data_IF_529722611314
#
_entry.id   IF_529722611314
#
_cell.length_a   1.000
_cell.length_b   1.000
_cell.length_c   1.000
_cell.angle_alpha   90.00
_cell.angle_beta   90.00
_cell.angle_gamma   90.00
#
_symmetry.space_group_name_H-M   'P 1'
#
loop_
_entity.id
_entity.type
_entity.pdbx_description
1 polymer ?
#
# COMPACT_ATOMS: atom_id res chain seq x y z
N UNK A 1 -10.02 18.72 13.09
CA UNK A 1 -9.42 17.69 13.77
C UNK A 1 -7.86 17.24 13.30
N UNK A 2 -7.56 17.37 14.85
CA UNK A 2 -5.80 16.96 14.61
C UNK A 2 -5.90 15.63 14.22
N UNK A 3 -4.90 15.26 13.23
CA UNK A 3 -4.76 14.24 12.32
C UNK A 3 -4.13 13.24 13.02
N UNK A 4 -4.75 12.39 13.58
CA UNK A 4 -3.67 11.37 14.30
C UNK A 4 -2.90 10.08 13.23
N UNK A 5 -3.36 10.09 12.63
CA UNK A 5 -2.76 9.68 11.26
C UNK A 5 -1.20 10.57 11.20
N UNK A 6 -1.21 11.66 11.53
CA UNK A 6 0.63 12.41 11.50
C UNK A 6 1.49 11.48 12.05
N UNK A 7 1.04 11.33 13.52
CA UNK A 7 2.35 10.31 13.99
C UNK A 7 2.00 9.40 14.19
N UNK A 8 0.75 8.64 13.31
CA UNK A 8 0.77 6.94 13.49
C UNK A 8 1.97 6.68 12.16
N UNK A 9 1.36 7.70 11.35
CA UNK A 9 2.32 7.28 9.15
C UNK A 9 3.50 7.03 9.51
N UNK A 10 4.73 7.43 10.50
CA UNK A 10 5.87 6.74 10.59
C UNK A 10 6.02 5.74 11.37
N UNK A 11 4.95 5.66 12.19
CA UNK A 11 5.73 4.19 13.06
C UNK A 11 4.24 2.92 12.16
N UNK A 12 3.51 3.02 11.56
CA UNK A 12 2.60 2.52 10.90
C UNK A 12 2.93 1.23 10.15
N UNK A 13 4.13 1.33 9.44
CA UNK A 13 4.39 0.34 8.80
C UNK A 13 5.06 -0.74 9.70
N UNK A 14 6.12 -0.45 10.77
CA UNK A 14 6.37 -1.42 11.62
C UNK A 14 5.17 -2.00 12.30
N UNK A 15 4.42 -1.48 12.87
CA UNK A 15 3.19 -1.84 13.01
C UNK A 15 2.53 -2.74 12.59
N UNK A 16 2.14 -2.65 11.42
CA UNK A 16 1.78 -3.56 10.76
C UNK A 16 2.22 -4.71 10.30
N UNK A 17 3.55 -4.72 9.72
CA UNK A 17 4.92 -5.66 9.58
C UNK A 17 5.27 -6.18 10.70
N UNK A 18 5.33 -6.53 12.08
CA UNK A 18 5.37 -6.81 12.86
C UNK A 18 4.78 -8.05 13.24
N UNK A 19 4.25 -8.71 12.29
CA UNK A 19 3.24 -10.08 12.14
C UNK A 19 1.99 -10.02 12.09
N UNK A 20 1.29 -8.72 11.90
CA UNK A 20 -0.21 -8.01 11.80
C UNK A 20 -0.62 -8.49 10.57
N UNK A 21 -0.01 -8.25 9.53
CA UNK A 21 -0.23 -8.85 8.03
C UNK A 21 0.64 -9.57 7.16
N UNK A 22 0.53 -10.35 6.82
CA UNK A 22 1.73 -11.00 5.48
C UNK A 22 1.47 -10.36 4.39
N UNK A 23 2.11 -9.46 3.79
CA UNK A 23 1.36 -8.19 2.72
C UNK A 23 1.66 -9.12 1.28
N UNK A 24 3.17 -10.52 1.42
CA UNK A 24 3.44 -11.22 0.68
C UNK A 24 2.66 -12.35 0.09
N UNK A 25 1.94 -13.01 1.51
CA UNK A 25 0.81 -14.16 0.78
C UNK A 25 -0.48 -13.11 0.42
N UNK A 26 -0.47 -11.84 0.75
CA UNK A 26 -1.93 -11.31 0.19
C UNK A 26 -1.51 -11.18 -0.67
N UNK A 27 -0.23 -10.35 -1.59
CA UNK A 27 -0.20 -9.57 -3.13
C UNK A 27 0.05 -11.02 -3.64
N UNK A 28 0.31 -12.03 -3.52
CA UNK A 28 0.71 -13.45 -4.16
C UNK A 28 -1.19 -13.85 -4.21
N UNK A 29 -1.82 -13.54 -3.33
CA UNK A 29 -3.09 -14.42 -3.50
C UNK A 29 -4.13 -12.99 -4.55
N UNK A 30 -3.59 -11.52 -4.46
CA UNK A 30 -3.70 -10.45 -5.34
C UNK A 30 -3.48 -10.69 -7.01
N UNK A 31 -1.66 -11.06 -7.14
CA UNK A 31 -1.84 -11.90 -8.73
C UNK A 31 -2.34 -12.68 -8.91
N UNK A 32 -2.40 -13.93 -8.55
CA UNK A 32 -3.56 -14.79 -8.85
C UNK A 32 -4.89 -14.72 -9.67
N UNK A 33 -5.43 -13.93 -8.26
CA UNK A 33 -6.62 -13.71 -8.47
C UNK A 33 -7.27 -12.33 -9.76
N UNK A 34 -5.96 -11.63 -9.98
CA UNK A 34 -6.10 -11.06 -11.13
C UNK A 34 -5.85 -11.11 -12.32
N UNK A 35 -5.37 -12.04 -12.39
CA UNK A 35 -4.32 -12.81 -13.35
C UNK A 35 -4.10 -11.85 -14.66
N UNK A 36 -4.46 -11.59 -15.97
CA UNK A 36 -3.77 -11.08 -16.66
C UNK A 36 -4.46 -9.56 -16.35
N UNK A 37 -5.05 -9.16 -15.51
CA UNK A 37 -5.32 -7.65 -15.07
C UNK A 37 -4.23 -6.98 -14.58
N UNK A 38 -3.59 -5.55 -15.08
CA UNK A 38 -2.83 -4.96 -14.80
C UNK A 38 -3.06 -3.94 -14.03
N UNK A 39 -4.49 -3.40 -14.00
CA UNK A 39 -4.93 -2.12 -13.71
C UNK A 39 -5.54 -1.86 -12.40
N UNK A 40 -4.89 -1.00 -11.77
CA UNK A 40 -5.63 -1.38 -10.12
C UNK A 40 -6.04 -0.15 -9.67
N UNK A 41 -7.10 0.18 -8.78
CA UNK A 41 -7.47 1.45 -8.05
C UNK A 41 -6.86 0.65 -6.57
N UNK A 42 -6.30 1.16 -5.69
CA UNK A 42 -5.94 0.92 -4.73
C UNK A 42 -6.81 2.34 -3.80
N UNK A 43 -7.91 1.59 -3.39
CA UNK A 43 -8.85 2.29 -2.52
C UNK A 43 -7.93 2.33 -0.60
N UNK A 44 -7.91 3.58 -0.14
CA UNK A 44 -6.99 3.50 1.18
C UNK A 44 -5.82 2.90 0.75
N UNK A 45 -4.81 3.39 0.05
CA UNK A 45 -3.48 2.90 -0.08
C UNK A 45 -2.61 3.08 0.65
N UNK A 46 -2.94 4.19 2.16
CA UNK A 46 -1.94 4.28 3.05
C UNK A 46 -0.51 4.53 2.56
N UNK A 47 0.95 4.20 3.12
CA UNK A 47 1.98 4.16 2.88
C UNK A 47 2.37 3.46 1.73
N UNK A 48 2.05 2.78 1.06
CA UNK A 48 2.06 2.12 -0.07
C UNK A 48 2.44 0.38 0.26
N UNK A 49 2.29 0.01 1.15
CA UNK A 49 3.11 -1.39 1.68
C UNK A 49 2.32 -2.53 0.69
N UNK A 50 1.07 -2.59 0.39
CA UNK A 50 0.47 -3.82 -0.56
C UNK A 50 0.79 -3.52 -1.84
N UNK A 51 0.46 -1.86 -2.35
CA UNK A 51 1.04 -1.76 -3.39
C UNK A 51 2.67 -1.69 -3.93
N UNK A 52 3.65 -1.79 -3.00
CA UNK A 52 5.15 -1.99 -3.27
C UNK A 52 5.12 -3.40 -3.24
N UNK A 53 4.30 -4.22 -2.58
CA UNK A 53 4.56 -5.73 -3.17
C UNK A 53 4.01 -5.82 -4.16
N UNK A 54 2.87 -5.33 -4.81
CA UNK A 54 1.93 -6.01 -5.95
C UNK A 54 3.21 -5.57 -7.07
N UNK A 55 3.46 -3.90 -7.06
CA UNK A 55 4.78 -3.64 -8.01
C UNK A 55 6.00 -4.33 -8.37
N UNK A 56 5.95 -5.42 -7.38
CA UNK A 56 6.94 -6.06 -7.26
C UNK A 56 7.27 -7.47 -8.12
N UNK A 57 6.02 -7.97 -8.07
CA UNK A 57 5.43 -9.16 -8.67
C UNK A 57 5.06 -8.97 -10.07
N UNK A 58 4.50 -8.02 -10.96
CA UNK A 58 4.21 -7.40 -11.99
C UNK A 58 3.94 -6.34 -12.18
N UNK A 59 3.94 -5.79 -13.67
CA UNK A 59 3.98 -5.09 -14.08
C UNK A 59 2.68 -3.57 -13.76
N UNK A 60 2.37 -3.87 -12.90
CA UNK A 60 0.84 -3.29 -12.54
C UNK A 60 0.85 -1.93 -12.92
N UNK A 61 -0.28 -0.81 -13.19
CA UNK A 61 -0.26 0.18 -13.04
C UNK A 61 -1.51 0.79 -12.80
N UNK A 62 -0.88 1.18 -11.19
CA UNK A 62 -1.93 1.31 -10.08
C UNK A 62 -2.11 2.86 -9.59
N UNK A 63 -3.30 3.15 -9.46
CA UNK A 63 -3.67 4.92 -9.22
C UNK A 63 -4.26 4.18 -7.63
N UNK A 64 -3.70 5.07 -6.68
CA UNK A 64 -3.40 4.81 -5.56
C UNK A 64 -4.03 6.10 -4.87
N UNK A 65 -5.19 5.79 -4.04
CA UNK A 65 -5.72 7.01 -3.45
C UNK A 65 -6.07 6.79 -2.03
N UNK A 66 -5.52 8.14 -0.88
CA UNK A 66 -6.02 8.11 0.56
C UNK A 66 -6.52 9.03 1.01
N UNK A 67 -7.05 9.52 2.35
CA UNK A 67 -7.48 10.88 2.21
C UNK A 67 -6.42 11.47 2.94
N UNK A 68 -5.27 10.85 3.34
CA UNK A 68 -4.44 11.61 4.41
C UNK A 68 -3.37 11.81 3.50
N UNK A 69 -2.99 13.12 3.31
CA UNK A 69 -2.21 13.82 2.76
C UNK A 69 -0.23 12.73 3.22
N UNK A 70 -0.42 12.68 4.67
CA UNK A 70 0.80 12.27 5.08
C UNK A 70 1.24 10.97 4.52
N UNK A 71 0.17 9.86 4.53
CA UNK A 71 -0.19 8.83 4.30
C UNK A 71 0.80 8.67 2.62
N UNK A 72 0.16 9.62 1.72
CA UNK A 72 0.20 9.74 0.28
C UNK A 72 1.97 9.99 0.17
N UNK A 73 1.74 11.40 0.42
CA UNK A 73 3.75 11.66 0.92
C UNK A 73 4.58 10.16 1.37
N UNK A 74 4.03 9.65 2.02
CA UNK A 74 5.16 8.39 2.46
C UNK A 74 5.15 7.40 1.24
N UNK A 75 3.87 7.01 0.91
CA UNK A 75 3.71 6.30 -0.32
C UNK A 75 4.36 7.08 -1.47
N UNK A 76 4.31 7.78 -2.05
CA UNK A 76 5.07 8.53 -2.91
C UNK A 76 6.51 8.31 -3.03
N UNK A 77 7.46 8.57 -1.96
CA UNK A 77 8.86 8.67 -1.66
C UNK A 77 8.79 6.88 -1.44
N UNK A 78 8.29 6.21 -1.42
CA UNK A 78 8.30 4.16 -1.29
C UNK A 78 8.16 3.81 -2.74
N UNK A 79 7.07 4.44 -3.31
CA UNK A 79 6.54 3.76 -4.70
C UNK A 79 6.35 4.66 -5.99
N UNK A 80 6.95 5.82 -5.98
CA UNK A 80 6.75 6.91 -6.57
C UNK A 80 5.54 7.63 -7.12
#
# INVERSE_FOLDING_TARGET
MINEYVEIANYYDNLLTSGYFDFNSLSNTLYNLLDARRKVLDIGVGTGLLTEKMLSLANYKIIGVDFSPRMLEIAKVKIG
#
